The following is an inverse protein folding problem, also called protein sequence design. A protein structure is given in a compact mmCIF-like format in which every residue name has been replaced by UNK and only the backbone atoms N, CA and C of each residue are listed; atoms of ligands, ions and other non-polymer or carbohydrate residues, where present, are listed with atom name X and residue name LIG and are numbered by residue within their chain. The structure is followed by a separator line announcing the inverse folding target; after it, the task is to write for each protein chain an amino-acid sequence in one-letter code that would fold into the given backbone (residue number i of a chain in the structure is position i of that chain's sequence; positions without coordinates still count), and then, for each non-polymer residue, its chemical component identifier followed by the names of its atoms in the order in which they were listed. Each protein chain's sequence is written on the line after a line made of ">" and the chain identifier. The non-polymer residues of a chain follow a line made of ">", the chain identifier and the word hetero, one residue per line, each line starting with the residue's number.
data_IF_376983810144
#
_entry.id   IF_376983810144
#
_cell.length_a   1.000
_cell.length_b   1.000
_cell.length_c   1.000
_cell.angle_alpha   90.00
_cell.angle_beta   90.00
_cell.angle_gamma   90.00
#
_symmetry.space_group_name_H-M   'P 1'
#
loop_
_entity.id
_entity.type
_entity.pdbx_description
1 polymer ?
#
# COMPACT_ATOMS: atom_id res chain seq x y z
N UNK A 1 -13.99 -14.75 15.77
CA UNK A 1 -14.11 -13.41 14.27
C UNK A 1 -13.58 -13.51 13.11
N UNK A 2 -14.40 -13.72 12.22
CA UNK A 2 -14.09 -13.86 10.61
C UNK A 2 -12.85 -13.16 10.43
N UNK A 3 -12.56 -13.39 9.63
CA UNK A 3 -11.23 -12.19 8.40
C UNK A 3 -10.71 -12.93 7.54
N UNK A 4 -9.89 -12.30 6.53
CA UNK A 4 -8.95 -12.39 5.24
C UNK A 4 -7.69 -11.72 5.81
N UNK A 5 -6.61 -12.28 5.06
CA UNK A 5 -5.09 -12.35 5.35
C UNK A 5 -5.00 -11.64 3.99
N UNK A 6 -3.86 -10.49 3.58
CA UNK A 6 -3.98 -9.79 2.77
C UNK A 6 -2.38 -9.87 2.75
N UNK A 7 -1.86 -10.59 1.57
CA UNK A 7 0.02 -10.98 1.80
C UNK A 7 0.67 -9.91 0.76
N UNK A 8 1.85 -9.35 1.16
CA UNK A 8 2.77 -8.74 0.97
C UNK A 8 2.78 -8.85 -0.92
N UNK A 9 3.19 -9.66 -0.80
CA UNK A 9 3.37 -10.43 -2.83
C UNK A 9 2.06 -10.33 -3.57
N UNK A 10 2.06 -9.46 -4.49
CA UNK A 10 0.75 -9.61 -5.34
C UNK A 10 0.87 -9.75 -6.52
N UNK A 11 0.02 -10.22 -7.35
CA UNK A 11 -0.13 -11.04 -8.87
C UNK A 11 -0.20 -10.26 -9.71
N UNK A 12 1.39 -10.35 -10.80
CA UNK A 12 1.12 -9.51 -11.44
C UNK A 12 -0.17 -9.72 -12.45
N UNK A 13 -0.73 -8.82 -13.35
CA UNK A 13 -1.90 -8.34 -14.39
C UNK A 13 -1.29 -8.44 -15.66
N UNK A 14 -2.11 -9.55 -16.28
CA UNK A 14 -1.35 -10.01 -17.81
C UNK A 14 -3.01 -10.25 -18.27
N UNK A 15 -2.99 -9.58 -20.10
CA UNK A 15 -3.48 -10.10 -20.67
C UNK A 15 -4.57 -11.26 -20.58
N UNK A 16 -5.58 -11.50 -20.32
CA UNK A 16 -6.75 -13.26 -20.43
C UNK A 16 -7.78 -12.68 -21.13
N UNK A 17 -8.23 -13.36 -21.75
CA UNK A 17 -9.76 -13.21 -22.79
C UNK A 17 -10.73 -14.04 -21.81
N UNK A 18 -11.53 -13.36 -21.64
CA UNK A 18 -12.74 -14.44 -20.66
C UNK A 18 -13.69 -14.94 -22.12
N UNK A 19 -13.50 -16.14 -22.15
CA UNK A 19 -14.00 -16.83 -23.33
C UNK A 19 -15.15 -17.46 -23.26
N UNK A 20 -15.44 -17.48 -22.09
CA UNK A 20 -16.93 -18.19 -21.07
C UNK A 20 -17.35 -17.53 -20.59
N UNK A 21 -18.34 -17.32 -19.90
CA UNK A 21 -19.34 -16.51 -18.77
C UNK A 21 -20.51 -17.61 -18.25
N UNK A 22 -20.21 -18.22 -17.02
CA UNK A 22 -21.20 -18.92 -16.58
C UNK A 22 -22.55 -18.67 -16.89
N UNK A 23 -23.51 -19.13 -17.33
CA UNK A 23 -24.72 -18.86 -17.34
C UNK A 23 -25.70 -18.62 -16.06
N UNK A 24 -24.95 -19.32 -15.19
CA UNK A 24 -25.70 -19.09 -13.42
C UNK A 24 -24.51 -18.17 -12.99
N UNK A 25 -24.85 -17.35 -12.19
CA UNK A 25 -24.10 -16.12 -11.72
C UNK A 25 -23.85 -17.25 -10.23
N UNK A 26 -22.66 -17.31 -9.90
CA UNK A 26 -22.34 -17.44 -8.54
C UNK A 26 -22.56 -16.98 -7.46
N UNK A 27 -23.17 -17.56 -6.43
CA UNK A 27 -23.28 -17.05 -4.93
C UNK A 27 -21.64 -16.04 -4.29
N UNK A 28 -22.59 -15.17 -3.57
CA UNK A 28 -21.43 -14.34 -3.17
C UNK A 28 -20.12 -14.73 -2.47
N UNK A 29 -20.32 -15.81 -1.37
CA UNK A 29 -19.16 -16.87 -0.89
C UNK A 29 -18.49 -17.67 -1.74
N UNK A 30 -19.44 -18.25 -2.87
CA UNK A 30 -18.53 -19.26 -4.03
C UNK A 30 -17.36 -18.14 -4.88
N UNK A 31 -17.93 -17.32 -5.19
CA UNK A 31 -16.89 -15.85 -5.82
C UNK A 31 -15.47 -15.53 -5.72
N UNK A 32 -15.91 -15.50 -3.52
CA UNK A 32 -15.06 -14.99 -2.45
C UNK A 32 -14.35 -16.54 -2.62
N UNK A 33 -15.05 -17.33 -2.32
CA UNK A 33 -14.05 -18.68 -2.68
C UNK A 33 -12.95 -19.09 -3.85
N UNK A 34 -14.01 -18.88 -4.86
CA UNK A 34 -12.98 -19.12 -6.33
C UNK A 34 -11.56 -18.18 -6.36
N UNK A 35 -11.72 -17.03 -5.60
CA UNK A 35 -10.79 -16.39 -5.84
C UNK A 35 -9.70 -16.08 -4.76
N UNK A 36 -9.87 -16.61 -3.82
CA UNK A 36 -9.02 -17.15 -2.72
C UNK A 36 -8.51 -18.49 -2.88
N UNK A 37 -8.90 -19.24 -3.60
CA UNK A 37 -8.54 -20.12 -4.14
C UNK A 37 -7.32 -19.92 -4.82
N UNK A 38 -7.71 -19.44 -6.26
CA UNK A 38 -6.66 -19.28 -7.22
C UNK A 38 -5.07 -18.60 -6.38
N UNK A 39 -5.24 -17.44 -5.87
CA UNK A 39 -4.38 -16.68 -4.93
C UNK A 39 -3.65 -18.15 -4.21
N UNK A 40 -4.56 -18.99 -3.24
CA UNK A 40 -3.85 -20.12 -2.43
C UNK A 40 -3.04 -20.75 -4.11
N UNK A 41 -3.68 -21.21 -4.88
CA UNK A 41 -2.88 -22.60 -5.59
C UNK A 41 -1.77 -21.57 -6.32
N UNK A 42 -1.47 -20.67 -6.35
CA UNK A 42 -0.34 -19.98 -6.99
C UNK A 42 1.05 -19.85 -5.90
N UNK A 43 0.57 -20.22 -4.73
CA UNK A 43 1.68 -20.50 -3.94
C UNK A 43 1.73 -21.85 -4.00
N UNK A 44 1.00 -22.90 -4.33
CA UNK A 44 1.44 -24.46 -4.97
C UNK A 44 1.73 -24.77 -5.84
N UNK A 45 2.56 -23.55 -6.77
CA UNK A 45 3.58 -23.98 -7.60
C UNK A 45 3.23 -24.61 -9.44
N UNK A 46 1.89 -24.89 -9.17
CA UNK A 46 1.53 -26.07 -9.91
C UNK A 46 0.06 -25.47 -10.94
N UNK A 47 -0.79 -24.39 -10.93
CA UNK A 47 -1.51 -23.79 -12.13
C UNK A 47 -0.76 -22.87 -12.70
N UNK A 48 -1.07 -23.17 -14.08
CA UNK A 48 -0.73 -21.65 -15.08
C UNK A 48 -1.87 -20.99 -15.56
N UNK A 49 -2.96 -21.99 -15.52
CA UNK A 49 -4.10 -21.90 -16.43
C UNK A 49 -5.19 -20.39 -16.33
N UNK A 50 -5.29 -19.93 -14.79
CA UNK A 50 -6.17 -18.84 -15.07
C UNK A 50 -5.47 -18.07 -13.73
N UNK A 51 -5.33 -16.47 -13.82
CA UNK A 51 -5.42 -15.28 -12.82
C UNK A 51 -6.25 -14.50 -12.27
N UNK A 52 -5.50 -14.39 -10.68
CA UNK A 52 -6.30 -13.84 -10.23
C UNK A 52 -7.24 -12.79 -10.68
N UNK A 53 -6.61 -11.84 -11.68
CA UNK A 53 -7.40 -10.53 -12.23
C UNK A 53 -8.32 -10.89 -13.12
N UNK A 54 -7.98 -12.01 -14.29
CA UNK A 54 -8.93 -13.27 -14.82
C UNK A 54 -10.69 -13.62 -14.16
N UNK A 55 -10.55 -13.81 -12.81
CA UNK A 55 -11.56 -13.99 -11.87
C UNK A 55 -12.17 -13.21 -11.39
N UNK A 56 -11.46 -11.92 -11.25
CA UNK A 56 -12.09 -10.41 -11.05
C UNK A 56 -12.52 -10.03 -12.37
N UNK A 57 -12.03 -9.99 -13.57
CA UNK A 57 -13.01 -9.63 -15.01
C UNK A 57 -13.74 -10.77 -15.23
N UNK A 58 -13.88 -12.16 -15.00
CA UNK A 58 -14.87 -12.78 -15.24
C UNK A 58 -16.41 -12.57 -14.35
N UNK A 59 -15.77 -12.33 -12.88
CA UNK A 59 -17.12 -11.83 -12.21
C UNK A 59 -17.64 -10.59 -12.26
N UNK A 60 -17.04 -9.65 -12.88
CA UNK A 60 -17.14 -8.19 -13.15
C UNK A 60 -18.56 -8.31 -14.74
N UNK A 61 -17.69 -9.04 -15.51
CA UNK A 61 -18.81 -9.27 -16.56
C UNK A 61 -19.65 -9.90 -16.48
N UNK A 62 -19.57 -11.05 -15.90
CA UNK A 62 -21.22 -12.00 -15.07
C UNK A 62 -22.00 -11.00 -14.78
N UNK A 63 -21.32 -10.26 -14.01
CA UNK A 63 -22.18 -9.78 -12.87
C UNK A 63 -23.11 -8.09 -14.14
N UNK A 64 -22.42 -7.61 -14.78
CA UNK A 64 -22.80 -6.85 -15.42
C UNK A 64 -24.20 -7.47 -16.40
N UNK A 65 -23.55 -8.65 -16.92
CA UNK A 65 -24.78 -9.52 -17.83
C UNK A 65 -26.05 -9.61 -17.58
N UNK A 66 -25.54 -10.26 -16.40
CA UNK A 66 -27.09 -10.78 -15.76
C UNK A 66 -27.81 -10.44 -14.99
N UNK A 67 -26.83 -9.35 -14.14
CA UNK A 67 -27.51 -8.26 -13.11
C UNK A 67 -28.65 -7.06 -13.98
N UNK A 68 -28.26 -6.53 -14.92
CA UNK A 68 -29.08 -5.26 -15.16
C UNK A 68 -30.82 -6.03 -15.92
N UNK A 69 -30.15 -7.40 -16.32
CA UNK A 69 -31.50 -8.10 -17.09
C UNK A 69 -31.46 -7.31 -18.85
N UNK A 70 -32.24 -7.93 -19.44
CA UNK A 70 -32.50 -7.29 -20.75
C UNK A 70 -34.24 -7.43 -21.12
N UNK A 71 -34.67 -7.17 -22.50
CA UNK A 71 -35.83 -7.30 -22.28
C UNK A 71 -36.24 -8.41 -22.22
N UNK A 72 -35.62 -9.41 -22.30
CA UNK A 72 -35.98 -11.23 -22.57
C UNK A 72 -35.31 -11.89 -21.12
N UNK A 73 -34.25 -11.11 -20.59
CA UNK A 73 -33.51 -12.07 -19.01
C UNK A 73 -34.02 -11.14 -18.44
N UNK A 74 -34.59 -11.67 -17.21
CA UNK A 74 -34.80 -10.51 -15.92
C UNK A 74 -33.71 -10.16 -15.44
N UNK A 75 -33.86 -8.99 -14.49
CA UNK A 75 -32.96 -8.26 -13.53
C UNK A 75 -32.54 -9.21 -12.27
N UNK A 76 -31.76 -9.06 -11.99
CA UNK A 76 -30.83 -9.54 -10.52
C UNK A 76 -30.60 -8.20 -10.12
N UNK A 77 -31.22 -7.93 -8.86
CA UNK A 77 -31.08 -6.77 -8.33
C UNK A 77 -29.92 -6.78 -7.42
N UNK A 78 -29.62 -7.93 -6.65
CA UNK A 78 -28.45 -8.46 -5.94
C UNK A 78 -26.85 -8.75 -6.80
N UNK A 79 -26.94 -9.31 -8.22
CA UNK A 79 -25.89 -9.11 -9.13
C UNK A 79 -25.98 -7.44 -9.19
N UNK A 80 -27.10 -6.59 -9.64
CA UNK A 80 -26.39 -5.15 -9.58
C UNK A 80 -25.79 -4.75 -8.20
N UNK A 81 -27.05 -4.78 -7.28
CA UNK A 81 -25.71 -3.93 -5.94
C UNK A 81 -24.67 -4.80 -6.22
N UNK A 82 -23.99 -6.06 -6.50
CA UNK A 82 -22.85 -6.53 -6.21
C UNK A 82 -21.55 -5.53 -7.31
N UNK A 83 -22.25 -5.22 -8.56
CA UNK A 83 -21.49 -4.26 -9.35
C UNK A 83 -21.45 -3.03 -9.45
N UNK A 84 -22.29 -2.34 -8.71
CA UNK A 84 -22.09 -0.53 -7.88
C UNK A 84 -21.69 -0.58 -6.86
N UNK A 85 -21.81 -1.99 -5.87
CA UNK A 85 -21.58 -1.87 -4.60
C UNK A 85 -19.61 -1.89 -5.19
N UNK A 86 -19.05 -2.53 -5.99
CA UNK A 86 -17.67 -2.59 -6.28
C UNK A 86 -17.62 -1.56 -7.24
N UNK A 87 -17.90 -1.00 -8.01
CA UNK A 87 -17.76 0.42 -8.52
C UNK A 87 -17.48 1.70 -7.42
N UNK A 88 -18.55 1.73 -6.61
CA UNK A 88 -18.52 2.50 -5.51
C UNK A 88 -17.47 2.51 -4.64
N UNK A 89 -16.79 1.31 -4.33
CA UNK A 89 -15.44 1.04 -3.53
C UNK A 89 -14.57 1.84 -4.21
N UNK A 90 -14.82 0.85 -5.51
CA UNK A 90 -13.50 1.89 -6.30
C UNK A 90 -13.06 2.90 -6.59
N UNK A 91 -14.55 3.65 -6.54
CA UNK A 91 -13.99 5.40 -6.44
C UNK A 91 -13.31 6.01 -5.30
N UNK A 92 -14.06 5.39 -4.09
CA UNK A 92 -12.91 5.97 -2.95
C UNK A 92 -11.78 5.57 -3.03
N UNK A 93 -11.10 3.96 -3.06
CA UNK A 93 -10.13 3.61 -3.29
C UNK A 93 -9.05 3.63 -4.30
N UNK A 94 -9.29 4.09 -5.18
CA UNK A 94 -8.46 4.78 -6.49
C UNK A 94 -8.10 5.78 -6.71
N UNK A 95 -7.20 6.46 -6.94
CA UNK A 95 -6.32 7.79 -6.69
C UNK A 95 -7.72 8.61 -7.64
N UNK A 96 -7.79 9.92 -6.77
CA UNK A 96 -8.80 10.35 -7.14
C UNK A 96 -7.71 11.72 -8.79
N UNK A 97 -6.63 11.59 -8.95
CA UNK A 97 -5.51 11.64 -10.01
C UNK A 97 -6.06 10.86 -11.00
N UNK A 98 -6.58 9.84 -10.95
CA UNK A 98 -6.52 8.79 -12.29
C UNK A 98 -8.31 9.50 -12.54
N UNK A 99 -9.15 10.29 -11.65
CA UNK A 99 -10.09 10.51 -12.51
C UNK A 99 -11.24 9.32 -12.50
N UNK A 100 -11.10 7.62 -11.83
CA UNK A 100 -12.08 6.99 -12.19
C UNK A 100 -13.85 7.36 -12.18
N UNK A 101 -14.35 6.56 -13.08
CA UNK A 101 -15.61 7.25 -13.17
C UNK A 101 -16.50 6.33 -13.26
N UNK A 102 -16.76 5.18 -13.89
CA UNK A 102 -17.35 3.92 -13.72
C UNK A 102 -16.69 2.74 -14.38
N UNK A 103 -17.48 1.61 -14.59
CA UNK A 103 -16.96 0.53 -15.34
C UNK A 103 -17.88 0.35 -16.31
N UNK A 104 -17.23 -0.01 -17.62
CA UNK A 104 -18.20 -0.25 -18.82
C UNK A 104 -17.45 -1.43 -19.28
N UNK A 105 -18.68 -2.46 -19.47
CA UNK A 105 -18.20 -3.71 -20.32
C UNK A 105 -18.19 -3.78 -21.86
N UNK A 106 -17.01 -3.44 -22.79
CA UNK A 106 -16.82 -3.59 -24.02
C UNK A 106 -16.81 -5.34 -24.50
N UNK A 107 -17.48 -6.24 -24.40
CA UNK A 107 -17.02 -7.67 -24.67
C UNK A 107 -16.08 -8.21 -25.55
N UNK A 108 -14.97 -8.76 -24.96
CA UNK A 108 -14.90 -9.38 -23.80
C UNK A 108 -14.22 -8.76 -22.65
N UNK A 109 -14.06 -7.61 -22.69
CA UNK A 109 -12.89 -6.55 -22.50
C UNK A 109 -13.72 -5.62 -21.21
N UNK A 110 -13.07 -5.34 -20.19
CA UNK A 110 -13.50 -4.41 -18.50
C UNK A 110 -12.79 -3.16 -19.20
N UNK A 111 -13.79 -2.45 -19.31
CA UNK A 111 -12.99 -0.71 -19.27
C UNK A 111 -13.20 0.03 -18.07
N UNK A 112 -12.41 0.91 -18.04
CA UNK A 112 -12.54 2.16 -16.59
C UNK A 112 -12.79 3.19 -17.70
N UNK A 113 -13.71 3.95 -17.19
CA UNK A 113 -13.55 4.99 -17.69
C UNK A 113 -13.27 6.20 -16.88
N UNK A 114 -12.38 7.02 -17.40
CA UNK A 114 -11.70 8.53 -16.52
C UNK A 114 -11.96 9.12 -16.80
N UNK A 115 -11.57 10.39 -16.43
CA UNK A 115 -12.09 11.96 -16.50
C UNK A 115 -11.37 12.08 -17.76
N UNK A 116 -9.84 11.36 -18.00
CA UNK A 116 -8.68 11.85 -18.85
C UNK A 116 -8.93 11.10 -20.13
N UNK A 117 -10.17 9.84 -19.86
CA UNK A 117 -9.95 8.75 -21.26
C UNK A 117 -10.20 7.58 -20.21
N UNK A 118 -10.34 6.47 -21.21
CA UNK A 118 -10.35 4.89 -21.26
C UNK A 118 -9.44 3.96 -21.03
N UNK A 119 -9.28 2.99 -20.53
CA UNK A 119 -8.00 2.16 -20.50
C UNK A 119 -8.63 0.48 -19.89
N UNK A 120 -8.05 -0.46 -20.48
CA UNK A 120 -8.64 -1.71 -20.28
C UNK A 120 -7.82 -2.07 -18.62
N UNK A 121 -8.94 -3.07 -18.52
CA UNK A 121 -8.37 -3.89 -16.87
C UNK A 121 -7.06 -4.53 -16.82
N UNK A 122 -6.88 -4.99 -17.98
CA UNK A 122 -5.52 -5.60 -18.12
C UNK A 122 -4.15 -5.13 -17.97
N UNK A 123 -4.56 -3.44 -18.21
CA UNK A 123 -3.37 -2.67 -19.19
C UNK A 123 -3.19 -2.02 -17.77
N UNK A 124 -3.45 -1.68 -16.16
CA UNK A 124 -3.46 -0.98 -15.08
C UNK A 124 -2.21 -1.59 -15.20
N UNK A 125 -1.51 -0.40 -14.43
CA UNK A 125 -0.07 -0.50 -13.40
C UNK A 125 0.04 -1.26 -12.44
N UNK A 126 1.32 -1.43 -11.93
CA UNK A 126 0.80 -2.70 -10.58
C UNK A 126 0.71 -2.18 -9.44
N UNK A 127 0.75 -0.44 -9.27
CA UNK A 127 0.28 -0.51 -8.17
C UNK A 127 -1.52 -0.15 -8.39
N UNK A 128 -2.19 -0.04 -8.87
CA UNK A 128 -3.74 0.02 -9.53
C UNK A 128 -3.77 -1.35 -9.33
N UNK A 129 -3.68 -2.06 -10.03
CA UNK A 129 -3.76 -3.67 -9.49
C UNK A 129 -3.86 -3.94 -8.90
N UNK A 130 -2.91 -3.85 -7.79
CA UNK A 130 -2.68 -4.04 -6.33
C UNK A 130 -4.10 -3.30 -5.33
N UNK A 131 -4.06 -2.06 -5.86
CA UNK A 131 -5.47 -1.74 -5.22
C UNK A 131 -7.00 -2.00 -5.65
N UNK A 132 -7.03 -2.47 -7.14
CA UNK A 132 -8.01 -3.29 -7.27
C UNK A 132 -8.47 -4.78 -6.84
N UNK A 133 -7.06 -5.23 -6.77
CA UNK A 133 -7.36 -6.78 -6.01
C UNK A 133 -7.42 -6.60 -4.29
N UNK A 134 -7.18 -5.72 -3.79
CA UNK A 134 -7.19 -5.34 -2.05
C UNK A 134 -8.82 -4.70 -2.41
N UNK A 135 -9.44 -4.37 -3.38
CA UNK A 135 -10.77 -3.32 -3.45
C UNK A 135 -11.59 -4.98 -3.38
N UNK A 136 -11.12 -5.23 -4.24
CA UNK A 136 -12.08 -6.76 -4.28
C UNK A 136 -12.46 -7.90 -3.73
N UNK A 137 -11.28 -8.05 -3.10
CA UNK A 137 -11.19 -9.14 -1.74
C UNK A 137 -11.84 -8.97 -0.55
N UNK A 138 -11.87 -7.08 -0.21
CA UNK A 138 -12.63 -6.71 0.58
C UNK A 138 -14.13 -6.23 0.88
N UNK A 139 -14.14 -6.01 -0.53
CA UNK A 139 -15.70 -5.25 -0.59
C UNK A 139 -15.97 -7.15 -1.03
N UNK A 140 -15.94 -8.75 -1.48
CA UNK A 140 -16.51 -9.12 -1.86
C UNK A 140 -16.55 -10.18 -0.43
N UNK A 141 -15.72 -10.05 0.85
CA UNK A 141 -16.00 -10.04 1.94
C UNK A 141 -16.94 -9.35 2.95
N UNK A 142 -16.93 -8.40 2.37
CA UNK A 142 -18.12 -7.35 3.02
C UNK A 142 -19.18 -7.93 2.81
N UNK A 143 -19.77 -8.46 1.74
CA UNK A 143 -21.08 -8.98 1.28
C UNK A 143 -21.26 -10.36 1.80
N UNK A 144 -20.37 -10.47 2.42
CA UNK A 144 -20.70 -12.26 3.32
C UNK A 144 -20.60 -12.06 4.61
N UNK A 145 -19.70 -11.31 5.06
CA UNK A 145 -19.60 -10.96 6.76
C UNK A 145 -20.11 -9.45 7.32
N UNK A 146 -20.76 -9.07 8.11
CA UNK A 146 -21.38 -8.18 8.62
C UNK A 146 -20.06 -7.13 9.04
N UNK A 147 -18.91 -7.90 10.47
CA UNK A 147 -18.41 -7.12 10.55
C UNK A 147 -17.12 -8.63 10.83
N UNK A 148 -15.93 -8.27 10.39
CA UNK A 148 -14.30 -8.62 9.82
C UNK A 148 -13.41 -8.27 10.01
N UNK A 149 -12.28 -9.03 10.60
CA UNK A 149 -10.85 -8.46 10.51
C UNK A 149 -10.24 -8.49 9.14
N UNK A 150 -9.56 -7.61 8.96
CA UNK A 150 -8.64 -7.82 7.81
C UNK A 150 -6.98 -7.13 8.17
N UNK A 151 -6.62 -8.44 8.07
CA UNK A 151 -4.91 -8.51 8.35
C UNK A 151 -4.28 -8.41 7.22
N UNK A 152 -3.30 -6.99 6.96
CA UNK A 152 -2.20 -6.85 5.85
C UNK A 152 -0.92 -6.61 6.22
N UNK A 153 -0.27 -7.52 5.60
CA UNK A 153 1.14 -7.47 5.55
C UNK A 153 1.78 -6.68 4.49
N UNK A 154 2.41 -5.42 4.93
CA UNK A 154 2.91 -4.21 3.71
C UNK A 154 2.34 -3.79 2.42
N UNK A 155 0.89 -3.78 2.84
CA UNK A 155 -0.16 -3.33 1.59
C UNK A 155 0.18 -2.11 1.05
N UNK A 156 1.35 -1.30 1.38
CA UNK A 156 2.02 -0.40 0.30
C UNK A 156 2.77 -0.83 -0.56
N UNK A 157 3.50 -2.14 -0.78
CA UNK A 157 4.28 -2.81 -1.59
C UNK A 157 3.90 -2.26 -3.09
N UNK A 158 4.48 -2.33 -3.60
CA UNK A 158 4.77 -1.24 -5.41
C UNK A 158 3.90 -0.13 -5.49
N UNK A 159 3.03 0.66 -4.59
CA UNK A 159 2.50 1.43 -4.67
C UNK A 159 3.27 2.96 -5.06
N UNK A 160 3.11 3.76 -5.33
CA UNK A 160 3.58 5.28 -5.73
C UNK A 160 3.36 6.22 -4.27
N UNK A 161 4.73 6.69 -3.62
CA UNK A 161 4.18 6.99 -2.12
C UNK A 161 3.21 8.27 -2.12
N UNK A 162 3.10 8.89 -3.22
CA UNK A 162 1.27 9.51 -2.94
C UNK A 162 -0.03 8.54 -2.27
N UNK A 163 0.25 7.17 -2.90
CA UNK A 163 -0.67 6.53 -2.76
C UNK A 163 -0.69 5.34 -1.47
N UNK A 164 0.66 5.31 -1.10
CA UNK A 164 0.75 4.92 0.23
C UNK A 164 -0.14 5.49 1.34
N UNK A 165 0.54 6.95 1.39
CA UNK A 165 -0.23 7.73 2.47
C UNK A 165 -1.78 7.77 2.61
N UNK A 166 -2.41 7.93 1.35
CA UNK A 166 -4.07 7.74 1.14
C UNK A 166 -4.44 6.09 1.51
N UNK A 167 -3.69 5.02 1.46
CA UNK A 167 -4.53 4.08 1.36
C UNK A 167 -5.14 3.12 2.36
N UNK A 168 -4.66 3.63 3.68
CA UNK A 168 -5.57 3.14 5.34
C UNK A 168 -6.75 4.04 5.45
N UNK A 169 -6.42 5.21 5.34
CA UNK A 169 -7.74 6.65 4.92
C UNK A 169 -8.98 5.95 4.35
N UNK A 170 -8.56 5.89 3.08
CA UNK A 170 -9.29 5.37 1.90
C UNK A 170 -9.96 3.99 2.04
N UNK A 171 -9.25 2.86 2.37
CA UNK A 171 -9.71 1.68 3.31
C UNK A 171 -11.02 1.79 4.18
N UNK A 172 -10.05 2.44 5.11
CA UNK A 172 -11.12 2.68 6.68
C UNK A 172 -12.87 3.36 6.04
N UNK A 173 -12.44 4.32 5.17
CA UNK A 173 -14.14 5.23 4.81
C UNK A 173 -14.51 4.63 3.47
N UNK A 174 -14.18 3.46 3.19
CA UNK A 174 -14.94 2.49 1.52
C UNK A 174 -15.29 1.45 2.77
N UNK A 175 -14.83 0.74 3.78
CA UNK A 175 -15.52 -0.08 4.63
C UNK A 175 -15.53 0.06 6.21
N UNK A 176 -16.57 0.77 6.45
CA UNK A 176 -15.84 1.14 8.15
C UNK A 176 -16.77 0.18 8.99
N UNK A 177 -17.18 -1.18 8.19
CA UNK A 177 -17.61 -2.19 9.68
C UNK A 177 -16.21 -3.27 9.57
N UNK A 178 -15.10 -3.01 9.00
CA UNK A 178 -14.09 -3.90 9.36
C UNK A 178 -12.38 -3.15 10.25
N UNK A 179 -12.16 -4.08 10.85
CA UNK A 179 -10.83 -3.86 11.59
C UNK A 179 -9.87 -4.45 10.87
N UNK A 180 -8.74 -2.67 10.71
CA UNK A 180 -7.74 -3.39 10.14
C UNK A 180 -6.33 -3.67 11.06
N UNK A 181 -5.54 -4.60 10.74
CA UNK A 181 -4.55 -4.71 11.26
C UNK A 181 -3.24 -4.96 10.16
N UNK A 182 -2.40 -4.02 10.63
CA UNK A 182 -1.36 -3.87 9.13
C UNK A 182 0.05 -3.89 9.87
N UNK A 183 1.14 -5.09 9.53
CA UNK A 183 2.39 -4.97 9.89
C UNK A 183 2.91 -4.08 8.40
N UNK A 184 3.56 -3.11 8.77
CA UNK A 184 4.33 -2.43 7.90
C UNK A 184 5.69 -1.68 8.05
N UNK A 185 6.38 -1.24 7.10
CA UNK A 185 8.04 -0.61 7.69
C UNK A 185 7.49 0.38 6.88
N UNK A 186 6.61 0.85 6.49
CA UNK A 186 6.35 2.65 5.70
C UNK A 186 6.01 3.15 6.92
N UNK A 187 7.17 4.59 7.22
CA UNK A 187 6.43 5.72 7.96
C UNK A 187 5.37 6.43 7.52
N UNK A 188 5.14 6.40 6.27
CA UNK A 188 3.18 6.98 5.77
C UNK A 188 2.28 6.51 5.73
N UNK A 189 2.55 4.93 5.95
CA UNK A 189 1.71 4.34 6.69
C UNK A 189 0.73 4.17 7.93
N UNK A 190 2.35 4.48 8.68
CA UNK A 190 2.13 4.15 10.56
C UNK A 190 0.96 5.53 10.88
N UNK A 191 1.59 7.01 10.03
CA UNK A 191 1.04 7.78 10.01
C UNK A 191 -0.20 8.28 9.41
N UNK A 192 -0.68 7.42 8.73
CA UNK A 192 -1.96 7.79 7.91
C UNK A 192 -3.13 7.94 8.31
N UNK A 193 -3.40 6.99 10.15
CA UNK A 193 -4.46 6.98 10.36
C UNK A 193 -4.03 7.74 11.76
N UNK A 194 -4.88 9.28 12.40
CA UNK A 194 -4.63 9.48 13.26
C UNK A 194 -5.28 9.11 14.65
N UNK A 195 -5.93 8.34 14.38
CA UNK A 195 -6.90 7.56 15.40
C UNK A 195 -6.26 5.62 15.74
N UNK A 196 -5.36 5.47 15.05
CA UNK A 196 -4.69 4.33 15.11
C UNK A 196 -4.35 3.91 16.34
N UNK A 197 -3.97 2.61 16.81
CA UNK A 197 -3.15 2.16 17.70
C UNK A 197 -1.64 1.79 17.10
N UNK A 198 -0.67 2.15 17.53
CA UNK A 198 0.51 1.78 16.28
C UNK A 198 1.20 1.13 17.85
N UNK A 199 1.87 -0.26 17.12
CA UNK A 199 3.00 -1.02 18.21
C UNK A 199 4.06 -1.18 17.49
N UNK A 200 5.30 -0.72 18.20
CA UNK A 200 6.44 -0.68 17.31
C UNK A 200 7.27 -2.00 18.02
N UNK A 201 7.55 -3.25 17.44
CA UNK A 201 8.43 -4.07 17.50
C UNK A 201 9.60 -3.57 17.62
N UNK A 202 9.93 -4.02 19.10
CA UNK A 202 11.93 -4.16 18.91
C UNK A 202 12.45 -5.01 19.97
N UNK A 203 13.94 -5.47 19.91
CA UNK A 203 14.33 -5.92 20.77
C UNK A 203 15.06 -5.52 22.50
N UNK A 204 14.52 -6.23 23.34
CA UNK A 204 15.49 -5.65 24.67
C UNK A 204 16.32 -6.55 24.84
N UNK A 205 17.29 -5.85 26.19
CA UNK A 205 18.09 -6.24 26.25
C UNK A 205 18.76 -7.62 26.72
N UNK A 206 17.97 -8.33 26.82
CA UNK A 206 17.66 -10.14 26.47
C UNK A 206 17.65 -10.91 25.11
N UNK A 207 17.39 -9.99 24.31
CA UNK A 207 17.15 -9.96 22.50
C UNK A 207 15.63 -10.94 22.39
N UNK A 208 15.07 -10.55 23.19
CA UNK A 208 13.88 -10.47 22.63
C UNK A 208 12.86 -9.73 22.11
N UNK A 209 11.99 -10.32 21.47
CA UNK A 209 10.61 -9.07 20.35
C UNK A 209 9.86 -8.53 21.67
N UNK A 210 9.88 -7.44 22.02
CA UNK A 210 8.94 -6.92 22.88
C UNK A 210 8.17 -5.52 21.88
N UNK A 211 6.97 -5.56 22.30
CA UNK A 211 5.97 -4.20 22.04
C UNK A 211 5.91 -3.34 22.63
N UNK A 212 6.16 -1.92 22.40
CA UNK A 212 5.69 -1.02 22.61
C UNK A 212 4.64 0.08 22.08
N UNK A 213 3.46 0.62 22.30
CA UNK A 213 2.23 1.29 22.07
C UNK A 213 3.47 2.61 21.77
N UNK A 214 2.86 2.91 20.68
CA UNK A 214 3.16 4.65 20.21
C UNK A 214 2.64 5.53 20.94
N UNK A 215 2.63 6.15 21.51
CA UNK A 215 1.63 7.75 22.19
C UNK A 215 1.24 8.63 20.98
N UNK A 216 0.30 9.37 20.94
CA UNK A 216 0.28 10.20 20.39
C UNK A 216 0.63 11.23 19.74
N UNK A 217 1.48 11.71 20.59
CA UNK A 217 2.60 12.86 20.31
C UNK A 217 3.50 12.79 18.91
N UNK A 218 4.17 10.92 19.26
CA UNK A 218 4.93 10.97 17.91
C UNK A 218 4.82 10.42 17.10
N UNK A 219 3.04 9.99 16.70
CA UNK A 219 2.48 9.68 15.00
C UNK A 219 2.31 11.05 14.59
N UNK A 220 2.63 12.22 14.77
CA UNK A 220 2.40 13.65 14.10
C UNK A 220 4.16 14.16 13.23
N UNK A 221 4.80 14.05 13.83
CA UNK A 221 6.12 13.76 13.71
C UNK A 221 6.72 13.59 11.80
N UNK A 222 7.62 14.17 11.48
CA UNK A 222 7.95 14.45 10.27
C UNK A 222 8.27 12.64 10.13
N UNK A 223 8.18 12.34 8.62
CA UNK A 223 8.78 11.06 8.27
C UNK A 223 9.99 10.27 8.75
N UNK A 224 10.44 11.24 8.90
CA UNK A 224 12.29 11.47 9.50
C UNK A 224 12.54 11.01 11.10
N UNK A 225 11.69 11.66 11.13
CA UNK A 225 11.11 11.75 12.54
C UNK A 225 10.80 10.44 13.43
N UNK A 226 9.86 9.64 12.81
CA UNK A 226 9.29 8.41 12.84
C UNK A 226 10.15 7.40 12.14
N UNK A 227 10.89 8.13 11.03
CA UNK A 227 11.97 6.50 11.03
C UNK A 227 13.00 6.29 11.71
N UNK A 228 13.04 7.38 12.94
CA UNK A 228 14.30 7.43 13.26
C UNK A 228 13.60 6.92 15.07
N UNK A 229 12.53 7.27 15.46
CA UNK A 229 12.50 7.00 16.49
C UNK A 229 11.65 5.76 16.48
N UNK A 230 11.08 5.32 15.41
CA UNK A 230 9.64 4.31 15.84
C UNK A 230 10.80 2.92 14.77
N UNK A 231 11.26 3.03 13.71
CA UNK A 231 11.57 2.30 13.01
C UNK A 231 13.54 2.22 13.45
N UNK A 232 13.96 2.73 14.29
CA UNK A 232 15.17 2.24 14.78
C UNK A 232 16.54 2.92 14.19
N UNK A 233 16.29 3.91 12.97
CA UNK A 233 17.06 4.66 12.14
C UNK A 233 17.91 5.13 12.92
N UNK A 234 19.18 4.71 12.96
CA UNK A 234 20.05 6.37 13.72
C UNK A 234 20.57 7.44 12.87
N UNK A 235 20.17 6.98 11.35
CA UNK A 235 20.27 8.54 10.37
C UNK A 235 19.12 8.30 9.24
N UNK A 236 18.38 9.14 8.78
CA UNK A 236 18.19 9.32 8.05
C UNK A 236 18.71 9.44 6.73
N UNK A 237 19.94 9.98 6.39
CA UNK A 237 20.82 10.55 5.70
C UNK A 237 21.03 8.75 4.93
N UNK A 238 21.29 8.80 3.60
CA UNK A 238 22.11 8.05 2.79
C UNK A 238 23.11 7.44 3.52
N UNK A 239 23.80 6.35 3.29
CA UNK A 239 25.02 5.69 3.94
C UNK A 239 25.81 6.70 2.93
N UNK A 240 26.38 6.55 1.76
CA UNK A 240 27.42 7.54 1.14
C UNK A 240 27.97 8.90 2.09
N UNK A 241 26.49 9.52 2.24
CA UNK A 241 26.64 10.99 2.62
C UNK A 241 26.63 10.79 4.40
N UNK A 242 26.86 9.81 5.10
CA UNK A 242 26.94 9.80 6.49
C UNK A 242 28.59 9.15 6.33
N UNK A 243 28.88 8.09 5.11
CA UNK A 243 30.45 7.57 5.15
C UNK A 243 31.02 8.97 5.01
N UNK A 244 31.08 9.71 4.19
CA UNK A 244 31.71 11.44 3.63
C UNK A 244 31.56 12.35 4.94
N UNK A 245 30.57 12.83 5.76
CA UNK A 245 30.43 13.35 7.01
C UNK A 245 31.11 12.76 7.66
N UNK A 246 31.58 11.28 7.87
CA UNK A 246 32.27 10.95 9.03
C UNK A 246 33.63 11.04 8.87
N UNK A 247 34.29 11.12 7.89
CA UNK A 247 35.75 11.63 6.87
C UNK A 247 35.96 12.76 7.28
N UNK A 248 35.11 13.44 6.50
CA UNK A 248 35.54 15.10 6.97
C UNK A 248 35.29 15.20 8.62
N UNK A 249 34.75 14.69 9.48
CA UNK A 249 34.85 14.92 11.05
C UNK A 249 35.85 14.46 11.52
N UNK A 250 36.44 13.03 10.44
CA UNK A 250 37.36 12.47 10.90
C UNK A 250 38.91 13.30 10.70
N UNK A 251 38.41 14.16 9.60
CA UNK A 251 40.11 15.08 9.19
C UNK A 251 40.48 15.87 10.28
N UNK A 252 39.13 16.45 10.78
CA UNK A 252 39.17 17.38 11.75
C UNK A 252 39.10 17.32 13.53
N UNK A 253 39.08 15.64 13.13
CA UNK A 253 38.81 15.12 15.41
C UNK A 253 39.99 15.47 15.79
N UNK A 254 40.19 15.89 16.95
CA UNK A 254 41.63 16.31 17.15
C UNK A 254 42.25 17.44 17.08
N UNK A 255 42.07 18.37 16.39
CA UNK A 255 42.64 19.75 15.83
C UNK A 255 41.80 20.71 16.53
N UNK A 256 42.78 21.86 16.63
CA UNK A 256 41.99 23.09 17.47
C UNK A 256 41.06 23.57 15.96
N UNK A 257 39.91 23.83 16.98
CA UNK A 257 38.60 24.70 15.92
C UNK A 257 39.02 26.10 16.06
N UNK A 258 40.03 26.55 14.62
CA UNK A 258 40.06 27.82 14.37
C UNK A 258 39.46 28.01 13.31
N UNK A 259 39.25 29.34 12.81
CA UNK A 259 38.30 29.90 11.82
C UNK A 259 38.72 28.91 10.54
N UNK A 260 40.03 28.99 10.33
CA UNK A 260 40.01 28.24 9.14
C UNK A 260 39.89 26.92 8.97
N UNK A 261 39.62 26.19 9.99
CA UNK A 261 39.31 24.40 10.19
C UNK A 261 37.62 24.61 10.04
N UNK A 262 36.87 25.88 10.49
CA UNK A 262 35.30 25.76 10.43
C UNK A 262 35.36 26.68 8.84
N UNK A 263 35.86 27.36 8.15
CA UNK A 263 35.86 27.48 7.04
C UNK A 263 35.87 26.34 5.94
N UNK A 264 37.01 25.63 5.89
CA UNK A 264 37.25 24.35 5.71
C UNK A 264 36.32 23.20 5.49
N UNK A 265 35.98 23.36 6.22
CA UNK A 265 34.53 22.01 6.62
C UNK A 265 33.70 22.58 6.22
N UNK A 266 33.12 24.00 6.38
CA UNK A 266 32.02 24.09 5.34
C UNK A 266 32.18 24.04 3.92
N UNK A 267 33.28 24.61 3.43
CA UNK A 267 33.52 24.02 1.45
C UNK A 267 33.47 22.91 1.53
N UNK A 268 34.58 21.36 2.25
CA UNK A 268 34.03 20.34 1.86
C UNK A 268 32.75 20.11 1.65
N UNK A 269 31.82 20.43 2.62
CA UNK A 269 30.70 19.99 2.42
C UNK A 269 30.11 20.86 1.61
N UNK A 270 30.36 21.96 1.14
CA UNK A 270 29.57 22.35 0.12
C UNK A 270 29.37 22.06 -0.78
N UNK A 271 31.30 21.35 -0.92
CA UNK A 271 31.58 20.60 -2.24
C UNK A 271 30.76 19.51 -2.95
N UNK A 272 30.48 18.55 -1.42
CA UNK A 272 29.68 17.20 -1.62
C UNK A 272 28.03 17.69 -1.26
N UNK A 273 27.21 18.97 -1.34
CA UNK A 273 25.93 19.51 -1.41
C UNK A 273 25.27 18.97 0.04
N UNK A 274 26.05 19.03 1.08
CA UNK A 274 25.90 18.73 2.34
C UNK A 274 25.86 20.17 2.97
N UNK A 275 25.53 21.15 2.53
CA UNK A 275 25.95 22.56 3.44
C UNK A 275 25.08 22.60 4.50
N UNK A 276 23.75 21.51 4.91
CA UNK A 276 22.42 21.83 5.69
C UNK A 276 23.04 21.09 7.03
N UNK A 277 24.36 20.67 6.79
CA UNK A 277 24.59 19.69 8.02
C UNK A 277 26.26 19.81 8.92
N UNK A 278 26.55 21.08 8.34
CA UNK A 278 27.91 22.36 8.89
C UNK A 278 27.15 22.33 10.29
N UNK A 279 26.17 22.79 10.88
CA UNK A 279 26.09 22.76 12.38
C UNK A 279 26.16 21.58 13.07
N UNK A 280 26.03 20.11 12.26
CA UNK A 280 26.18 18.98 12.91
C UNK A 280 27.22 18.34 13.04
N UNK A 281 27.84 18.61 11.91
CA UNK A 281 29.73 18.40 11.87
C UNK A 281 30.26 19.12 12.88
N UNK A 282 30.37 20.27 13.28
CA UNK A 282 31.07 20.83 14.39
C UNK A 282 30.64 20.42 15.65
N UNK A 283 29.15 20.03 15.67
CA UNK A 283 28.89 19.48 16.95
C UNK A 283 30.00 18.32 17.46
N UNK A 284 29.69 17.95 16.67
CA UNK A 284 30.70 16.13 16.86
C UNK A 284 32.05 16.29 16.83
N UNK A 285 32.46 17.36 15.81
CA UNK A 285 34.13 17.41 16.39
C UNK A 285 34.50 18.63 17.05
N UNK A 286 33.19 19.03 17.79
CA UNK A 286 33.52 19.77 19.54
C UNK A 286 33.49 18.68 20.25
N UNK A 287 32.92 17.91 20.28
CA UNK A 287 32.42 16.83 21.15
C UNK A 287 33.69 15.77 21.53
N UNK A 288 34.00 15.43 20.62
CA UNK A 288 35.57 15.21 20.22
C UNK A 288 36.99 15.52 20.89
N UNK A 289 36.84 16.89 21.33
CA UNK A 289 37.90 17.88 21.98
C UNK A 289 37.19 17.94 23.54
N UNK A 290 36.29 17.38 24.21
CA UNK A 290 35.70 17.12 25.53
C UNK A 290 36.11 16.04 26.41
#
# INVERSE_FOLDING_TARGET
>A
MQGIYISSHRPVYFYQQVLTIPAKLDAKKQLLDKYLNELRQRYNHNSRNSSASFRIKEAIISLATFGYGNQVVARDDEAVEMFEGFEAALKTILPKSLGFQKIVIHMPEVVFETDTGSFSFDSVSGGIASLIDVTWQIFMASMVYENFVVVMDEPENHLHPKLQRNLLPNLINAFPNVQFIVATHNPFMVTSVPDSNVYVLGYNEANKVESTLLDVVNKSGTSNEILREVLGLESTMPAWAEDKLNNIIGKYTGKDITAEALSNIKLELSEIGLDDLFPEAINKVAESLS
#
